data_IF_918772398134
#
_entry.id   IF_918772398134
#
_cell.length_a   1.000
_cell.length_b   1.000
_cell.length_c   1.000
_cell.angle_alpha   90.00
_cell.angle_beta   90.00
_cell.angle_gamma   90.00
#
_symmetry.space_group_name_H-M   'P 1'
#
loop_
_entity.id
_entity.type
_entity.pdbx_description
1 polymer ?
#
# COMPACT_ATOMS: atom_id res chain seq x y z
N UNK A 1 -27.63 20.12 -0.62
CA UNK A 1 -26.46 20.33 0.07
C UNK A 1 -25.02 20.70 -0.13
N UNK A 2 -24.25 21.50 -0.85
CA UNK A 2 -23.02 21.45 -1.03
C UNK A 2 -21.76 21.23 0.12
N UNK A 3 -21.42 19.75 0.39
CA UNK A 3 -20.47 19.45 1.57
C UNK A 3 -18.95 19.33 1.12
N UNK A 4 -17.91 19.62 2.29
CA UNK A 4 -16.68 19.54 2.01
C UNK A 4 -16.24 18.56 1.61
N UNK A 5 -17.25 17.41 2.14
CA UNK A 5 -16.53 15.86 2.05
C UNK A 5 -17.16 15.18 0.99
N UNK A 6 -15.82 14.57 0.26
CA UNK A 6 -16.36 13.04 -0.63
C UNK A 6 -16.80 12.50 -0.47
N UNK A 7 -16.76 11.63 0.79
CA UNK A 7 -17.26 10.34 1.23
C UNK A 7 -18.81 10.91 2.10
N UNK A 8 -20.06 10.62 1.88
CA UNK A 8 -21.47 11.18 2.58
C UNK A 8 -22.35 10.26 2.37
N UNK A 9 -23.04 10.06 3.36
CA UNK A 9 -24.01 9.02 3.39
C UNK A 9 -25.25 9.66 2.62
N UNK A 10 -26.15 9.05 2.38
CA UNK A 10 -27.60 9.39 1.75
C UNK A 10 -28.33 10.60 1.83
N UNK A 11 -28.09 11.20 3.21
CA UNK A 11 -28.81 12.93 3.77
C UNK A 11 -27.28 13.52 3.70
N UNK A 12 -25.50 13.48 3.11
CA UNK A 12 -25.39 14.20 2.91
C UNK A 12 -24.17 14.12 3.87
N UNK A 13 -24.06 13.29 4.96
CA UNK A 13 -23.71 13.71 6.45
C UNK A 13 -22.27 13.09 6.35
N UNK A 14 -21.51 12.98 6.35
CA UNK A 14 -19.73 12.38 6.84
C UNK A 14 -19.88 11.21 6.99
N UNK A 15 -19.27 9.94 6.49
CA UNK A 15 -19.01 8.43 6.64
C UNK A 15 -18.49 8.21 7.76
N UNK A 16 -18.75 7.93 8.75
CA UNK A 16 -17.78 7.20 9.95
C UNK A 16 -16.46 6.78 9.50
N UNK A 17 -15.51 6.83 9.75
CA UNK A 17 -14.34 6.57 9.83
C UNK A 17 -13.81 4.64 9.84
N UNK A 18 -14.60 4.33 11.09
CA UNK A 18 -14.91 2.82 10.89
C UNK A 18 -15.54 2.22 9.95
N UNK A 19 -16.10 2.88 8.95
CA UNK A 19 -17.17 2.08 8.35
C UNK A 19 -16.71 1.41 7.27
N UNK A 20 -15.14 1.69 6.57
CA UNK A 20 -14.84 0.80 5.72
C UNK A 20 -14.07 -0.40 6.44
N UNK A 21 -13.72 -0.25 7.67
CA UNK A 21 -13.10 -1.61 8.43
C UNK A 21 -14.13 -2.41 8.62
N UNK A 22 -15.67 -2.12 9.11
CA UNK A 22 -17.07 -2.71 9.27
C UNK A 22 -17.26 -3.25 7.97
N UNK A 23 -17.22 -2.76 7.36
CA UNK A 23 -17.75 -3.79 5.88
C UNK A 23 -16.61 -4.24 5.42
N UNK A 24 -15.18 -4.60 5.36
CA UNK A 24 -14.62 -5.39 4.89
C UNK A 24 -14.43 -6.33 5.08
N UNK A 25 -15.00 -7.23 6.28
CA UNK A 25 -15.48 -8.62 6.29
C UNK A 25 -16.48 -9.22 5.81
N UNK A 26 -17.37 -8.49 5.11
CA UNK A 26 -18.50 -8.58 4.16
C UNK A 26 -17.96 -8.51 3.03
N UNK A 27 -17.07 -7.86 2.30
CA UNK A 27 -16.63 -7.48 1.15
C UNK A 27 -15.34 -8.51 0.79
N UNK A 28 -15.16 -9.18 2.07
CA UNK A 28 -13.88 -10.60 1.46
C UNK A 28 -14.77 -12.01 1.54
N UNK A 29 -15.58 -12.30 2.32
CA UNK A 29 -16.74 -13.44 2.29
C UNK A 29 -17.56 -13.38 0.97
N UNK A 30 -17.96 -11.98 0.56
CA UNK A 30 -18.38 -11.89 -1.30
C UNK A 30 -17.48 -12.22 -1.90
N UNK A 31 -15.98 -11.77 -2.17
CA UNK A 31 -14.94 -11.96 -3.04
C UNK A 31 -14.75 -13.49 -3.22
N UNK A 32 -14.77 -14.43 -1.91
CA UNK A 32 -14.30 -15.51 -2.04
C UNK A 32 -12.69 -15.78 -1.78
N UNK A 33 -12.24 -14.58 -1.05
CA UNK A 33 -10.76 -14.38 -0.78
C UNK A 33 -10.53 -15.03 0.60
N UNK A 34 -9.06 -15.23 1.15
CA UNK A 34 -8.48 -15.45 2.63
C UNK A 34 -8.94 -13.81 2.70
N UNK A 35 -9.53 -14.32 4.50
CA UNK A 35 -9.55 -13.38 5.36
C UNK A 35 -8.48 -12.12 5.20
N UNK A 36 -8.81 -11.01 5.22
CA UNK A 36 -8.04 -9.77 5.06
C UNK A 36 -8.79 -8.82 5.86
N UNK A 37 -7.95 -7.95 6.45
CA UNK A 37 -8.38 -6.49 7.06
C UNK A 37 -8.41 -5.18 6.11
N UNK A 38 -8.66 -4.23 6.70
CA UNK A 38 -8.99 -2.93 6.01
C UNK A 38 -7.29 -2.45 5.27
N UNK A 39 -6.90 -2.39 6.13
CA UNK A 39 -5.64 -2.00 6.42
C UNK A 39 -4.06 -3.12 5.30
N UNK A 40 -4.71 -3.95 5.43
CA UNK A 40 -3.91 -5.45 3.78
C UNK A 40 -3.97 -4.62 3.37
N UNK A 41 -5.16 -4.20 2.45
CA UNK A 41 -4.94 -2.82 1.38
C UNK A 41 -4.12 -2.29 0.97
N UNK A 42 -3.35 -1.35 2.01
CA UNK A 42 -2.65 -0.47 2.27
C UNK A 42 -1.40 -0.90 2.22
N UNK A 43 -1.24 -2.49 2.86
CA UNK A 43 -0.10 -2.75 2.74
C UNK A 43 0.33 -3.74 1.82
N UNK A 44 -0.74 -4.48 0.18
CA UNK A 44 -0.84 -4.73 -0.64
C UNK A 44 -0.34 -3.72 -1.95
N UNK A 45 -0.84 -2.32 -1.88
CA UNK A 45 -0.42 -1.08 -2.55
C UNK A 45 0.95 -0.90 -2.18
N UNK A 46 1.62 -0.86 -1.08
CA UNK A 46 2.64 -0.73 -1.11
C UNK A 46 3.94 -1.50 -1.54
N UNK A 47 3.31 -2.98 -1.06
CA UNK A 47 3.79 -4.49 -1.52
C UNK A 47 4.20 -3.94 -3.50
N UNK A 48 2.80 -3.56 -3.97
CA UNK A 48 2.92 -3.88 -5.58
C UNK A 48 3.75 -2.50 -6.06
N UNK A 49 4.01 -1.55 -5.44
CA UNK A 49 5.04 -0.30 -5.60
C UNK A 49 6.39 -0.88 -5.69
N UNK A 50 6.47 -1.30 -4.59
CA UNK A 50 7.98 -1.85 -4.28
C UNK A 50 8.49 -2.93 -5.31
N UNK A 51 7.61 -4.09 -5.84
CA UNK A 51 8.50 -4.43 -6.89
C UNK A 51 8.09 -4.98 -7.76
N UNK A 52 7.23 -3.46 -8.52
CA UNK A 52 7.60 -2.06 -9.26
C UNK A 52 9.08 -1.65 -9.66
N UNK A 53 9.42 -1.78 -8.31
CA UNK A 53 11.09 -0.94 -8.97
C UNK A 53 10.71 0.49 -7.94
N UNK A 54 9.60 0.89 -7.70
CA UNK A 54 9.34 2.20 -6.74
C UNK A 54 10.57 2.29 -6.12
N UNK A 55 10.85 3.53 -5.91
CA UNK A 55 11.70 3.45 -4.10
C UNK A 55 11.16 4.04 -3.41
N UNK A 56 11.98 3.50 -2.58
CA UNK A 56 11.37 3.13 -0.77
C UNK A 56 10.68 4.43 -0.15
N UNK A 57 11.49 5.63 -0.61
CA UNK A 57 11.41 6.68 -0.14
C UNK A 57 9.68 7.29 -0.50
N UNK A 58 10.08 7.10 -2.43
CA UNK A 58 8.96 7.59 -2.43
C UNK A 58 7.48 6.93 -2.30
N UNK A 59 7.62 5.37 -2.14
CA UNK A 59 6.35 4.88 -1.76
C UNK A 59 6.36 5.35 -0.42
N UNK A 60 7.36 5.50 0.45
CA UNK A 60 7.06 5.92 2.16
C UNK A 60 6.54 7.80 2.05
N UNK A 61 6.33 8.34 1.20
CA UNK A 61 5.58 9.69 1.21
C UNK A 61 4.38 9.54 0.47
N UNK A 62 4.13 8.69 -0.08
CA UNK A 62 2.82 7.75 -0.92
C UNK A 62 1.82 7.66 0.32
N UNK A 63 2.60 6.71 1.04
CA UNK A 63 1.67 6.24 2.31
C UNK A 63 1.68 7.73 3.29
N UNK A 64 2.24 8.29 3.11
CA UNK A 64 2.39 9.27 4.39
C UNK A 64 3.60 9.02 5.59
N UNK A 65 4.18 8.12 5.50
CA UNK A 65 4.75 7.99 6.64
C UNK A 65 5.84 9.01 7.04
N UNK A 66 6.05 9.75 8.44
CA UNK A 66 6.72 10.52 8.73
C UNK A 66 8.55 9.99 9.00
N UNK A 67 8.75 8.97 8.72
CA UNK A 67 10.29 8.21 8.85
C UNK A 67 9.86 6.91 7.21
N UNK A 68 10.88 7.17 6.48
CA UNK A 68 11.18 5.62 5.37
C UNK A 68 11.42 4.65 6.44
N UNK A 69 12.23 4.62 7.48
CA UNK A 69 12.36 3.62 7.95
C UNK A 69 11.27 2.52 8.26
N UNK A 70 10.24 2.71 8.70
CA UNK A 70 9.35 2.34 9.20
C UNK A 70 8.72 1.24 7.52
N UNK A 71 8.81 2.15 6.42
CA UNK A 71 8.51 1.41 5.16
C UNK A 71 9.12 0.50 4.56
N UNK A 72 11.14 0.78 5.12
CA UNK A 72 11.59 -0.23 4.92
C UNK A 72 12.04 -1.54 6.07
N UNK A 73 11.39 -1.09 6.93
CA UNK A 73 11.49 -1.80 8.31
C UNK A 73 10.39 -3.21 7.69
N UNK A 74 9.00 -2.51 7.51
CA UNK A 74 7.49 -3.48 6.71
C UNK A 74 7.78 -4.13 5.63
N UNK A 75 9.11 -3.57 4.77
CA UNK A 75 8.88 -4.49 3.42
C UNK A 75 10.07 -4.62 3.12
N UNK A 76 11.20 -4.63 3.73
CA UNK A 76 12.14 -5.46 3.78
C UNK A 76 12.26 -6.30 3.24
N UNK A 77 11.51 -7.40 3.40
CA UNK A 77 11.44 -8.85 2.94
C UNK A 77 11.10 -8.94 1.00
N UNK A 78 9.81 -8.06 0.55
CA UNK A 78 9.93 -7.93 -0.40
C UNK A 78 11.34 -7.02 -1.23
N UNK A 79 11.98 -6.74 -0.78
CA UNK A 79 12.86 -5.79 -1.17
C UNK A 79 14.71 -6.79 -1.51
N UNK A 80 14.61 -8.01 -0.71
CA UNK A 80 15.57 -8.74 -0.22
C UNK A 80 15.25 -9.71 -1.73
N UNK A 81 14.18 -9.93 -2.00
CA UNK A 81 13.89 -11.10 -3.22
C UNK A 81 14.38 -10.62 -4.60
N UNK A 82 14.41 -9.10 -4.54
CA UNK A 82 15.08 -8.76 -6.10
C UNK A 82 16.75 -8.17 -5.91
N UNK A 83 17.44 -9.48 -4.99
CA UNK A 83 19.28 -8.92 -4.99
C UNK A 83 19.89 -9.59 -6.05
N UNK A 84 19.19 -10.96 -6.38
CA UNK A 84 19.94 -11.61 -8.01
C UNK A 84 20.07 -10.20 -8.96
N UNK A 85 19.20 -9.59 -9.35
CA UNK A 85 18.69 -8.68 -10.10
C UNK A 85 20.07 -7.35 -10.58
N UNK A 86 20.33 -7.13 -8.88
CA UNK A 86 21.13 -5.92 -8.60
C UNK A 86 22.78 -5.93 -9.36
N UNK A 87 23.11 -7.61 -8.64
CA UNK A 87 24.05 -7.78 -9.59
C UNK A 87 23.97 -7.44 -11.09
N UNK A 88 23.03 -8.33 -11.79
CA UNK A 88 23.18 -7.84 -13.32
C UNK A 88 23.43 -6.61 -13.53
N UNK A 89 22.37 -5.62 -13.22
CA UNK A 89 22.40 -4.29 -13.46
C UNK A 89 23.74 -3.92 -13.22
N UNK A 90 24.45 -4.05 -12.04
CA UNK A 90 25.58 -3.39 -12.17
C UNK A 90 26.52 -4.05 -12.93
N UNK A 91 26.43 -5.08 -13.18
CA UNK A 91 27.50 -5.37 -14.61
C UNK A 91 27.35 -4.92 -15.30
N UNK A 92 26.31 -4.61 -15.93
CA UNK A 92 25.76 -3.95 -17.30
C UNK A 92 26.02 -2.47 -17.07
N UNK A 93 26.33 -1.64 -15.98
CA UNK A 93 25.93 -0.59 -15.76
C UNK A 93 27.78 0.19 -15.91
N UNK A 94 28.49 -1.08 -14.99
CA UNK A 94 30.21 -0.99 -14.94
C UNK A 94 31.04 -1.76 -16.26
N UNK A 95 30.14 -2.55 -16.90
CA UNK A 95 30.80 -3.58 -17.91
C UNK A 95 31.00 -2.82 -19.30
N UNK A 96 31.07 -1.71 -19.55
CA UNK A 96 31.54 -1.00 -20.95
C UNK A 96 32.26 0.10 -20.41
#
# INVERSE_FOLDING_TARGET
METDYVFVNEIGEPVHADTPSHVMPKLVRRAGVPPARLHDLRHMHATTLLLAGVPVHVVSDRLGHADPAITLRVYAHVIRDHTAEVGELFAAAVGD
#
